data_IF_602892674103
#
_entry.id   IF_602892674103
#
_cell.length_a   1.000
_cell.length_b   1.000
_cell.length_c   1.000
_cell.angle_alpha   90.00
_cell.angle_beta   90.00
_cell.angle_gamma   90.00
#
_symmetry.space_group_name_H-M   'P 1'
#
loop_
_entity.id
_entity.type
_entity.pdbx_description
1 polymer ?
#
# COMPACT_ATOMS: atom_id res chain seq x y z
N UNK A 1 -6.55 0.87 -52.80
CA UNK A 1 -7.79 0.27 -52.05
C UNK A 1 -7.62 -1.56 -52.04
N UNK A 2 -7.08 -1.67 -50.60
CA UNK A 2 -8.12 -2.99 -50.46
C UNK A 2 -6.87 -4.58 -51.17
N UNK A 3 -5.83 -5.03 -50.57
CA UNK A 3 -6.46 -6.06 -49.07
C UNK A 3 -5.25 -6.30 -48.58
N UNK A 4 -5.34 -6.99 -47.23
CA UNK A 4 -4.33 -7.81 -46.47
C UNK A 4 -5.20 -9.05 -46.43
N UNK A 5 -4.26 -10.17 -46.27
CA UNK A 5 -4.31 -11.62 -46.03
C UNK A 5 -2.92 -11.97 -46.30
N UNK A 6 -1.98 -12.97 -45.19
CA UNK A 6 -2.24 -13.70 -44.33
C UNK A 6 -0.85 -14.34 -43.91
N UNK A 7 -0.88 -14.50 -42.46
CA UNK A 7 0.01 -16.33 -41.76
C UNK A 7 1.54 -16.53 -42.24
N UNK A 8 1.94 -16.18 -41.00
CA UNK A 8 3.19 -16.77 -40.82
C UNK A 8 3.45 -17.34 -39.22
N UNK A 9 2.85 -18.63 -39.14
CA UNK A 9 3.02 -19.14 -37.89
C UNK A 9 4.41 -19.31 -37.21
N UNK A 10 5.10 -18.62 -36.15
CA UNK A 10 6.07 -19.66 -35.74
C UNK A 10 6.20 -19.58 -34.30
N UNK A 11 6.15 -20.77 -33.71
CA UNK A 11 5.54 -21.36 -31.94
C UNK A 11 6.64 -21.43 -31.33
N UNK A 12 7.43 -21.87 -30.39
CA UNK A 12 8.21 -22.41 -29.30
C UNK A 12 9.35 -21.61 -28.88
N UNK A 13 9.61 -21.42 -27.31
CA UNK A 13 10.98 -21.32 -27.43
C UNK A 13 10.66 -21.08 -25.54
N UNK A 14 9.95 -21.96 -24.99
CA UNK A 14 10.99 -23.15 -23.36
C UNK A 14 11.48 -21.67 -22.35
N UNK A 15 10.93 -22.49 -21.26
CA UNK A 15 10.33 -22.30 -19.88
C UNK A 15 12.27 -22.90 -19.44
N UNK A 16 12.49 -22.51 -18.97
CA UNK A 16 13.64 -22.27 -17.75
C UNK A 16 13.68 -22.07 -16.26
N UNK A 17 13.13 -22.68 -15.35
CA UNK A 17 13.06 -22.41 -14.12
C UNK A 17 14.52 -23.20 -13.88
N UNK A 18 15.31 -21.75 -13.28
CA UNK A 18 16.51 -21.86 -12.26
C UNK A 18 16.82 -21.59 -10.98
N UNK A 19 16.93 -22.70 -9.83
CA UNK A 19 17.70 -22.75 -8.44
C UNK A 19 17.35 -21.12 -7.99
N UNK A 20 16.32 -21.80 -6.27
CA UNK A 20 16.97 -21.37 -5.39
C UNK A 20 17.99 -20.68 -4.99
N UNK A 21 17.54 -19.28 -4.27
CA UNK A 21 18.39 -18.45 -3.50
C UNK A 21 17.84 -18.59 -2.05
N UNK A 22 18.24 -19.49 -1.10
CA UNK A 22 17.77 -18.84 0.60
C UNK A 22 18.58 -18.52 0.68
N UNK A 23 18.38 -17.17 0.67
CA UNK A 23 19.17 -16.13 1.21
C UNK A 23 18.51 -15.86 3.17
N UNK A 24 19.02 -16.50 4.15
CA UNK A 24 19.35 -16.17 5.38
C UNK A 24 19.48 -14.58 5.26
N UNK A 25 18.43 -14.00 5.59
CA UNK A 25 18.25 -12.53 6.30
C UNK A 25 18.35 -12.48 7.67
N UNK A 26 20.46 -11.52 7.66
CA UNK A 26 20.21 -11.60 9.27
C UNK A 26 19.52 -10.18 9.01
N UNK A 27 18.42 -10.16 9.82
CA UNK A 27 17.85 -8.63 10.16
C UNK A 27 18.47 -7.69 10.83
N UNK A 28 19.00 -7.19 10.25
CA UNK A 28 20.34 -6.30 10.52
C UNK A 28 19.57 -5.02 11.23
N UNK A 29 19.43 -4.62 12.29
CA UNK A 29 19.56 -3.26 12.09
C UNK A 29 20.45 -2.15 12.23
N UNK A 30 19.65 -1.33 11.27
CA UNK A 30 20.39 0.06 10.93
C UNK A 30 20.47 0.35 9.64
N UNK A 31 20.09 1.77 9.62
CA UNK A 31 19.71 2.45 8.20
C UNK A 31 18.71 2.16 7.47
N UNK A 32 17.85 3.16 6.81
CA UNK A 32 16.93 2.98 5.63
C UNK A 32 15.32 2.50 5.89
N UNK A 33 14.92 1.96 6.58
CA UNK A 33 13.19 1.56 7.03
C UNK A 33 12.26 2.99 7.34
N UNK A 34 11.57 3.17 6.26
CA UNK A 34 10.76 4.20 6.32
C UNK A 34 9.80 3.99 7.12
N UNK A 35 9.21 4.56 8.21
CA UNK A 35 7.84 4.14 9.04
C UNK A 35 6.71 4.59 7.97
N UNK A 36 5.94 2.96 8.27
CA UNK A 36 4.44 2.65 7.27
C UNK A 36 3.77 3.19 8.80
N UNK A 37 2.64 4.14 7.95
CA UNK A 37 1.68 4.33 9.13
C UNK A 37 0.47 3.98 8.49
N UNK A 38 -0.50 3.43 9.29
CA UNK A 38 -1.94 3.24 8.82
C UNK A 38 -2.76 3.78 9.59
N UNK A 39 -3.14 4.79 8.75
CA UNK A 39 -4.20 5.90 9.49
C UNK A 39 -5.87 5.47 8.58
N UNK A 40 -6.58 4.66 9.75
CA UNK A 40 -8.27 4.71 9.61
C UNK A 40 -9.12 5.77 10.17
N UNK A 41 -9.41 6.56 9.34
CA UNK A 41 -10.16 7.60 9.86
C UNK A 41 -11.89 6.98 9.73
N UNK A 42 -12.93 7.62 10.49
CA UNK A 42 -14.79 7.51 10.24
C UNK A 42 -14.94 8.17 9.24
N UNK A 43 -14.81 9.37 9.34
CA UNK A 43 -15.50 10.04 8.18
C UNK A 43 -14.78 11.25 8.00
N UNK A 44 -15.42 12.12 7.23
CA UNK A 44 -15.12 13.65 6.70
C UNK A 44 -16.16 14.88 6.89
N UNK A 45 -17.14 14.59 7.32
CA UNK A 45 -18.07 15.55 7.73
C UNK A 45 -18.21 16.88 8.01
N UNK A 46 -17.05 17.14 8.62
CA UNK A 46 -16.66 18.72 8.98
C UNK A 46 -15.39 19.28 8.42
N UNK A 47 -15.30 20.54 8.47
CA UNK A 47 -14.22 21.32 8.36
C UNK A 47 -13.28 20.83 9.13
N UNK A 48 -13.34 20.75 10.23
CA UNK A 48 -12.14 19.70 11.13
C UNK A 48 -12.01 18.70 11.18
N UNK A 49 -12.68 18.08 10.27
CA UNK A 49 -12.09 16.24 9.91
C UNK A 49 -11.27 16.58 8.78
N UNK A 50 -11.71 17.33 7.84
CA UNK A 50 -11.21 17.62 6.69
C UNK A 50 -9.45 18.02 7.04
N UNK A 51 -9.21 19.18 8.02
CA UNK A 51 -8.30 19.75 7.87
C UNK A 51 -7.54 18.63 8.59
N UNK A 52 -8.34 17.62 9.87
CA UNK A 52 -7.25 16.57 10.45
C UNK A 52 -6.73 15.57 9.35
N UNK A 53 -7.64 15.21 8.23
CA UNK A 53 -7.15 14.28 7.51
C UNK A 53 -5.92 15.07 6.72
N UNK A 54 -5.86 16.06 6.20
CA UNK A 54 -4.66 17.02 5.38
C UNK A 54 -3.39 17.26 6.49
N UNK A 55 -4.01 17.41 8.28
CA UNK A 55 -2.27 17.97 8.59
C UNK A 55 -1.94 16.18 9.02
N UNK A 56 -2.49 14.96 8.88
CA UNK A 56 -2.15 13.77 8.95
C UNK A 56 -1.31 13.46 7.44
N UNK A 57 -2.09 13.68 6.59
CA UNK A 57 -1.28 13.53 5.94
C UNK A 57 0.31 14.22 5.03
N UNK A 58 -0.01 15.46 5.65
CA UNK A 58 1.53 16.11 6.13
C UNK A 58 2.54 15.84 6.67
N UNK A 59 1.67 15.24 8.01
CA UNK A 59 2.58 14.78 8.59
C UNK A 59 3.54 13.65 8.71
N UNK A 60 2.94 12.54 7.73
CA UNK A 60 3.22 11.17 7.52
C UNK A 60 3.50 11.36 5.44
N UNK A 61 3.76 12.26 5.71
CA UNK A 61 4.19 12.57 4.03
C UNK A 61 5.81 11.59 3.74
N UNK A 62 5.86 10.87 3.00
CA UNK A 62 7.41 10.87 2.49
C UNK A 62 8.59 11.82 2.26
N UNK A 63 8.15 13.22 1.90
CA UNK A 63 9.18 13.99 2.49
C UNK A 63 9.42 14.50 4.02
N UNK A 64 8.63 13.63 4.81
CA UNK A 64 9.35 13.76 6.51
C UNK A 64 9.62 12.36 7.27
N UNK A 65 9.94 11.02 6.22
CA UNK A 65 10.24 9.80 5.93
C UNK A 65 9.81 9.36 6.70
N UNK A 66 8.07 9.73 6.50
CA UNK A 66 7.17 8.49 6.45
C UNK A 66 6.43 8.07 5.46
N UNK A 67 5.91 6.53 5.21
CA UNK A 67 4.66 6.25 4.21
C UNK A 67 3.51 6.02 4.75
N UNK A 68 2.33 6.72 4.25
CA UNK A 68 1.05 6.67 4.77
C UNK A 68 0.13 6.05 4.31
N UNK A 69 -0.52 4.42 4.77
CA UNK A 69 -1.55 4.24 4.24
C UNK A 69 -3.07 4.59 4.85
N UNK A 70 -3.54 5.51 3.59
CA UNK A 70 -4.44 5.94 4.15
C UNK A 70 -6.44 5.16 3.92
N UNK A 71 -7.29 5.12 5.17
CA UNK A 71 -8.44 4.26 4.91
C UNK A 71 -9.65 5.90 5.49
N UNK A 72 -10.41 6.07 4.91
CA UNK A 72 -11.49 6.77 5.37
C UNK A 72 -12.56 5.64 5.03
N UNK A 73 -13.70 5.89 6.28
CA UNK A 73 -14.48 4.52 6.33
C UNK A 73 -15.96 5.04 6.14
N UNK A 74 -16.22 5.97 5.87
CA UNK A 74 -17.58 6.85 5.92
C UNK A 74 -18.72 6.71 6.20
N UNK A 75 -18.67 6.83 7.97
CA UNK A 75 -18.93 6.45 8.90
C UNK A 75 -19.04 5.01 9.17
N UNK A 76 -18.96 4.34 8.23
CA UNK A 76 -19.04 2.87 8.48
C UNK A 76 -17.93 1.85 9.93
N UNK A 77 -18.32 1.56 10.69
CA UNK A 77 -17.40 0.70 11.87
C UNK A 77 -17.28 -0.30 11.31
N UNK A 78 -18.07 -1.29 10.56
CA UNK A 78 -17.01 -2.68 9.47
C UNK A 78 -16.27 -2.47 8.89
N UNK A 79 -16.11 -0.66 7.95
CA UNK A 79 -15.44 -0.67 7.02
C UNK A 79 -13.73 -0.16 7.88
N UNK A 80 -13.77 0.86 8.50
CA UNK A 80 -13.11 1.28 9.96
C UNK A 80 -12.32 -0.22 10.55
N UNK A 81 -13.06 -1.15 11.05
CA UNK A 81 -12.51 -2.21 11.57
C UNK A 81 -11.63 -3.60 10.51
N UNK A 82 -12.16 -3.75 9.46
CA UNK A 82 -11.82 -3.74 8.40
C UNK A 82 -10.31 -3.19 7.86
N UNK A 83 -10.34 -2.16 7.54
CA UNK A 83 -8.93 -1.31 7.71
C UNK A 83 -7.92 -1.41 8.48
N UNK A 84 -8.20 -1.12 9.42
CA UNK A 84 -7.21 -1.88 10.89
C UNK A 84 -6.98 -3.08 10.85
N UNK A 85 -7.70 -4.50 10.57
CA UNK A 85 -7.14 -5.66 10.44
C UNK A 85 -6.65 -5.75 8.95
N UNK A 86 -6.34 -4.93 7.67
CA UNK A 86 -5.43 -4.74 6.82
C UNK A 86 -4.37 -4.11 7.10
N UNK A 87 -4.23 -2.88 7.82
CA UNK A 87 -3.06 -2.43 8.28
C UNK A 87 -2.08 -3.60 9.37
N UNK A 88 -2.85 -4.53 9.88
CA UNK A 88 -1.84 -4.97 10.63
C UNK A 88 -1.47 -6.52 9.77
N UNK A 89 -2.55 -6.58 8.56
CA UNK A 89 -1.64 -7.86 7.47
C UNK A 89 -1.23 -7.21 6.70
N UNK A 90 -0.95 -6.41 6.82
CA UNK A 90 0.12 -5.48 5.86
C UNK A 90 1.39 -5.15 6.64
N UNK A 91 1.75 -5.19 8.03
CA UNK A 91 2.33 -5.16 9.32
C UNK A 91 3.18 -3.96 8.90
N UNK A 92 2.11 -2.78 9.08
CA UNK A 92 1.99 -1.58 9.21
C UNK A 92 2.91 -0.98 10.80
N UNK A 93 3.81 -0.43 10.89
CA UNK A 93 4.64 -0.22 11.88
C UNK A 93 4.23 0.62 13.10
N UNK A 94 2.67 1.59 12.25
CA UNK A 94 1.96 1.83 13.46
C UNK A 94 0.87 2.56 12.89
N UNK A 95 -0.07 2.11 13.91
CA UNK A 95 -1.95 2.25 13.27
C UNK A 95 -2.33 3.56 14.11
N UNK A 96 -2.83 4.56 13.39
CA UNK A 96 -3.88 5.71 14.01
C UNK A 96 -5.22 5.38 13.59
N UNK A 97 -5.72 5.24 14.43
CA UNK A 97 -7.31 5.23 14.83
C UNK A 97 -8.30 6.56 15.08
N UNK A 98 -8.88 7.12 14.03
CA UNK A 98 -9.34 8.47 14.20
C UNK A 98 -10.78 8.03 14.32
N UNK A 99 -11.78 7.74 15.80
CA UNK A 99 -12.95 7.72 15.12
C UNK A 99 -14.08 8.71 14.97
#
# INVERSE_FOLDING_TARGET
>A
MRKRILSGFALLGAVALTVTACSSGTDGGGADDVITVGFAQTGSESGWRSANTDSMKTAFSEANGFNLVFNAADNDPAAQIAAVRSFINQNVDAIVIAP
#
